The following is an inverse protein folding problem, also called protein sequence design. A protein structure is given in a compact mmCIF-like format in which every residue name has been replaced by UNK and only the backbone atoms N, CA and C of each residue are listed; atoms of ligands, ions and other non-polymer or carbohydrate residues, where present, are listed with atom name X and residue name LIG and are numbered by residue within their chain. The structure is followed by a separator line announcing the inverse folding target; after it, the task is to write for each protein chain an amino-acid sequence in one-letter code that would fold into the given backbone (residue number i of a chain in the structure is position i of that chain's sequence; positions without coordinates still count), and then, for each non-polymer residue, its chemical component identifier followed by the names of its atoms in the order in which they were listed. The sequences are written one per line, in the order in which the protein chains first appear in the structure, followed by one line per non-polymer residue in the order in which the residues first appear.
data_IF_260238655139
#
_entry.id   IF_260238655139
#
_cell.length_a   1.000
_cell.length_b   1.000
_cell.length_c   1.000
_cell.angle_alpha   90.00
_cell.angle_beta   90.00
_cell.angle_gamma   90.00
#
_symmetry.space_group_name_H-M   'P 1'
#
loop_
_entity.id
_entity.type
_entity.pdbx_description
1 polymer ?
#
# COMPACT_ATOMS: atom_id res chain seq x y z
N UNK A 1 -15.59 -17.88 -18.20
CA UNK A 1 -14.90 -18.56 -16.88
C UNK A 1 -15.93 -16.88 -15.93
N UNK A 2 -16.44 -17.52 -14.37
CA UNK A 2 -16.99 -16.39 -13.69
C UNK A 2 -16.73 -16.62 -12.09
N UNK A 3 -15.91 -17.32 -12.06
CA UNK A 3 -15.63 -17.47 -10.71
C UNK A 3 -14.57 -16.47 -10.24
N UNK A 4 -14.43 -15.76 -9.06
CA UNK A 4 -13.98 -14.99 -8.64
C UNK A 4 -13.48 -14.91 -7.30
N UNK A 5 -12.34 -14.85 -7.09
CA UNK A 5 -11.31 -14.82 -5.99
C UNK A 5 -10.49 -14.00 -5.36
N UNK A 6 -10.57 -14.05 -4.10
CA UNK A 6 -9.61 -12.69 -3.46
C UNK A 6 -9.11 -13.23 -2.24
N UNK A 7 -7.40 -13.25 -1.94
CA UNK A 7 -6.56 -13.72 -1.24
C UNK A 7 -5.92 -12.37 -0.65
N UNK A 8 -6.44 -12.55 1.39
CA UNK A 8 -5.71 -11.72 1.98
C UNK A 8 -7.10 -10.78 2.32
N UNK A 9 -8.19 -11.58 2.14
CA UNK A 9 -9.36 -11.28 2.91
C UNK A 9 -9.62 -10.19 4.26
N UNK A 10 -8.98 -10.91 5.38
CA UNK A 10 -9.21 -10.07 6.64
C UNK A 10 -7.92 -9.08 6.88
N UNK A 11 -7.52 -8.87 5.87
CA UNK A 11 -6.09 -7.75 5.69
C UNK A 11 -7.66 -6.32 5.70
N UNK A 12 -6.64 -5.07 6.54
CA UNK A 12 -7.31 -3.77 6.27
C UNK A 12 -7.80 -3.36 4.77
N UNK A 13 -6.98 -3.87 3.44
CA UNK A 13 -7.36 -3.81 2.10
C UNK A 13 -8.32 -4.42 2.13
N UNK A 14 -8.22 -5.59 2.14
CA UNK A 14 -9.42 -6.97 2.20
C UNK A 14 -10.90 -6.64 2.74
N UNK A 15 -10.79 -6.49 4.28
CA UNK A 15 -12.17 -6.03 5.16
C UNK A 15 -12.62 -4.62 3.72
N UNK A 16 -12.48 -3.67 3.69
CA UNK A 16 -12.28 -2.42 2.49
C UNK A 16 -13.35 -3.11 1.35
N UNK A 17 -12.40 -3.95 0.68
CA UNK A 17 -12.77 -4.40 -0.53
C UNK A 17 -14.05 -5.07 -0.64
N UNK A 18 -13.92 -6.30 0.66
CA UNK A 18 -14.89 -7.07 0.68
C UNK A 18 -16.15 -6.54 0.85
N UNK A 19 -16.13 -5.62 1.71
CA UNK A 19 -17.54 -4.76 1.97
C UNK A 19 -18.08 -4.37 1.12
N UNK A 20 -17.38 -3.72 0.29
CA UNK A 20 -17.77 -2.81 -1.24
C UNK A 20 -18.33 -3.96 -2.15
N UNK A 21 -17.71 -5.29 -2.24
CA UNK A 21 -17.55 -6.10 -3.83
C UNK A 21 -17.74 -7.87 -3.10
N UNK A 22 -18.65 -8.07 -3.69
CA UNK A 22 -18.55 -9.85 -3.86
C UNK A 22 -17.54 -11.00 -4.27
N UNK A 23 -17.54 -12.11 -3.66
CA UNK A 23 -16.24 -12.71 -4.57
C UNK A 23 -16.90 -14.11 -4.07
N UNK A 24 -16.76 -15.23 -4.93
CA UNK A 24 -16.88 -16.24 -4.62
C UNK A 24 -16.07 -17.20 -4.09
N UNK A 25 -14.66 -16.85 -3.47
CA UNK A 25 -14.05 -17.06 -2.88
C UNK A 25 -13.65 -16.00 -2.34
N UNK A 26 -13.24 -16.45 -0.55
CA UNK A 26 -12.57 -15.43 0.05
C UNK A 26 -11.65 -15.95 0.81
N UNK A 27 -9.79 -15.85 1.03
CA UNK A 27 -9.31 -16.85 1.31
C UNK A 27 -8.14 -15.82 2.40
N UNK A 28 -7.66 -16.58 2.97
CA UNK A 28 -6.33 -15.91 3.49
C UNK A 28 -5.12 -16.87 3.62
N UNK A 29 -3.94 -16.71 4.19
CA UNK A 29 -2.85 -17.52 3.84
C UNK A 29 -2.66 -18.89 4.09
N UNK A 30 -4.30 -19.26 4.89
CA UNK A 30 -3.86 -21.04 5.32
C UNK A 30 -4.68 -21.67 4.24
N UNK A 31 -5.19 -20.71 3.66
CA UNK A 31 -6.45 -21.43 2.49
C UNK A 31 -6.33 -21.17 1.39
N UNK A 32 -5.27 -20.55 0.55
CA UNK A 32 -5.00 -20.65 -0.61
C UNK A 32 -5.18 -22.02 -1.06
N UNK A 33 -4.47 -22.73 -0.93
CA UNK A 33 -4.52 -24.24 -1.04
C UNK A 33 -6.37 -24.71 -1.62
N UNK A 34 -7.37 -24.22 -1.28
CA UNK A 34 -8.96 -24.28 -1.82
C UNK A 34 -8.96 -23.56 -2.74
N UNK A 35 -8.03 -23.12 -3.13
CA UNK A 35 -8.51 -22.17 -4.46
C UNK A 35 -7.81 -22.90 -5.95
N UNK A 36 -6.85 -23.75 -5.56
CA UNK A 36 -6.68 -24.96 -6.63
C UNK A 36 -6.94 -25.76 -7.11
N UNK A 37 -6.93 -25.93 -8.46
CA UNK A 37 -7.85 -27.03 -9.69
C UNK A 37 -8.43 -26.17 -9.92
N UNK A 38 -8.68 -24.98 -9.65
CA UNK A 38 -9.91 -23.91 -10.13
C UNK A 38 -8.97 -22.97 -11.25
N UNK A 39 -10.15 -22.54 -12.02
CA UNK A 39 -9.86 -21.43 -12.84
C UNK A 39 -10.83 -20.01 -12.46
N UNK A 40 -10.47 -18.82 -12.38
CA UNK A 40 -10.59 -17.26 -11.99
C UNK A 40 -11.28 -16.86 -13.49
N UNK A 41 -12.18 -15.74 -13.41
CA UNK A 41 -12.28 -14.96 -13.97
C UNK A 41 -11.38 -13.70 -13.91
N UNK A 42 -11.75 -13.79 -11.95
CA UNK A 42 -10.84 -12.14 -11.82
C UNK A 42 -9.77 -13.22 -10.05
N UNK A 43 -8.91 -12.63 -10.15
CA UNK A 43 -8.25 -13.28 -8.64
C UNK A 43 -7.55 -11.69 -8.03
N UNK A 44 -8.03 -11.51 -7.31
CA UNK A 44 -7.50 -10.23 -6.49
C UNK A 44 -6.60 -11.02 -5.58
N UNK A 45 -5.61 -10.13 -4.88
CA UNK A 45 -4.34 -10.82 -4.54
C UNK A 45 -3.73 -9.44 -3.36
N UNK A 46 -4.04 -9.42 -2.08
CA UNK A 46 -3.40 -8.45 -1.48
C UNK A 46 -1.95 -8.79 -0.92
N UNK A 47 -1.16 -8.29 -1.12
CA UNK A 47 0.37 -8.29 -0.86
C UNK A 47 0.39 -8.92 0.65
N UNK A 48 0.94 -9.61 0.66
CA UNK A 48 1.64 -10.28 2.22
C UNK A 48 1.91 -8.79 3.14
N UNK A 49 2.43 -7.81 2.79
CA UNK A 49 2.92 -6.53 3.30
C UNK A 49 1.76 -5.85 4.17
N UNK A 50 0.46 -5.96 3.45
CA UNK A 50 -0.54 -5.29 4.08
C UNK A 50 -1.17 -6.22 4.99
N UNK A 51 -1.21 -7.40 5.14
CA UNK A 51 -2.01 -8.25 6.18
C UNK A 51 -1.80 -7.65 7.79
N UNK A 52 -0.18 -7.74 8.18
CA UNK A 52 0.61 -7.05 9.57
C UNK A 52 0.76 -4.96 9.37
N UNK A 53 0.96 -4.94 7.83
CA UNK A 53 1.68 -3.87 8.08
C UNK A 53 2.91 -3.96 7.76
N UNK A 54 3.97 -3.13 6.56
CA UNK A 54 5.45 -3.58 5.99
C UNK A 54 6.44 -3.08 7.40
N UNK A 55 6.15 -2.05 8.34
CA UNK A 55 7.00 -2.00 9.75
C UNK A 55 6.46 -2.68 10.80
N UNK A 56 5.53 -3.66 11.28
CA UNK A 56 5.63 -4.52 11.75
C UNK A 56 6.74 -5.50 12.51
N UNK A 57 7.20 -5.17 13.58
CA UNK A 57 8.15 -6.05 14.33
C UNK A 57 7.54 -7.07 14.83
N UNK A 58 8.95 -8.17 15.35
CA UNK A 58 8.59 -9.41 15.72
C UNK A 58 8.56 -10.31 14.84
N UNK A 59 9.08 -11.04 13.63
CA UNK A 59 8.73 -11.89 12.92
C UNK A 59 10.42 -11.90 12.01
N UNK A 60 10.72 -13.88 12.39
CA UNK A 60 11.97 -14.10 12.05
C UNK A 60 12.35 -14.15 10.44
N UNK A 61 13.12 -13.60 10.24
CA UNK A 61 13.09 -12.96 8.61
C UNK A 61 13.27 -14.71 7.78
N UNK A 62 13.79 -15.49 8.65
CA UNK A 62 13.88 -17.28 8.07
C UNK A 62 11.81 -17.38 7.98
N UNK A 63 11.22 -16.91 8.95
CA UNK A 63 10.10 -17.59 8.78
C UNK A 63 9.18 -17.01 7.86
N UNK A 64 9.73 -15.07 7.10
CA UNK A 64 9.12 -14.96 6.74
C UNK A 64 9.59 -15.24 5.09
N UNK A 65 10.87 -15.80 4.85
CA UNK A 65 11.47 -16.02 3.40
C UNK A 65 10.62 -17.47 3.44
N UNK A 66 10.47 -18.92 4.20
CA UNK A 66 9.56 -19.96 4.32
C UNK A 66 8.40 -19.57 3.26
N UNK A 67 7.98 -18.41 4.21
CA UNK A 67 6.48 -17.82 4.19
C UNK A 67 6.06 -17.80 2.63
N UNK A 68 6.97 -16.79 2.22
CA UNK A 68 7.25 -16.13 1.03
C UNK A 68 7.33 -17.52 -0.24
N UNK A 69 8.25 -18.50 0.22
CA UNK A 69 8.28 -19.64 -0.91
C UNK A 69 6.90 -20.36 -0.53
N UNK A 70 6.63 -20.58 0.00
CA UNK A 70 5.14 -21.21 0.29
C UNK A 70 4.05 -20.59 -0.72
N UNK A 71 4.11 -19.70 -0.27
CA UNK A 71 2.94 -18.83 -0.91
C UNK A 71 2.94 -18.66 -2.84
N UNK A 72 3.96 -18.43 -3.20
CA UNK A 72 4.66 -18.71 -4.49
C UNK A 72 3.99 -19.76 -5.21
N UNK A 73 4.90 -20.67 -4.42
CA UNK A 73 4.23 -22.41 -4.35
C UNK A 73 2.62 -22.68 -5.17
N UNK A 74 1.76 -22.30 -3.75
CA UNK A 74 0.47 -22.25 -4.14
C UNK A 74 -0.24 -21.82 -4.96
N UNK A 75 0.26 -20.44 -5.17
CA UNK A 75 -0.05 -19.20 -6.25
C UNK A 75 0.38 -20.01 -7.82
N UNK A 76 1.16 -21.38 -8.36
CA UNK A 76 2.03 -21.50 -9.58
C UNK A 76 1.06 -22.32 -9.76
N UNK A 77 -0.39 -22.80 -8.95
CA UNK A 77 -1.11 -24.37 -9.65
C UNK A 77 -2.36 -23.35 -9.45
N UNK A 78 -2.45 -21.66 -9.74
CA UNK A 78 -4.01 -21.63 -9.83
C UNK A 78 -3.53 -20.18 -11.23
N UNK A 79 -4.90 -20.31 -11.95
CA UNK A 79 -5.23 -19.92 -13.13
C UNK A 79 -6.05 -18.85 -13.04
N UNK A 80 -6.03 -17.66 -13.75
CA UNK A 80 -7.00 -16.56 -13.60
C UNK A 80 -6.93 -15.75 -15.13
N UNK A 81 -7.84 -15.42 -15.45
CA UNK A 81 -8.25 -14.30 -16.64
C UNK A 81 -7.69 -13.00 -16.63
N UNK A 82 -7.48 -12.52 -15.41
CA UNK A 82 -6.99 -11.35 -14.92
C UNK A 82 -6.58 -11.66 -12.94
N UNK A 83 -5.18 -10.94 -13.01
CA UNK A 83 -4.79 -10.60 -11.64
C UNK A 83 -4.90 -8.94 -11.37
N UNK A 84 -5.92 -9.06 -10.42
CA UNK A 84 -5.41 -7.52 -9.57
C UNK A 84 -4.15 -7.93 -8.37
N UNK A 85 -3.13 -7.24 -8.70
CA UNK A 85 -1.97 -7.16 -7.73
C UNK A 85 -1.94 -6.13 -6.82
N UNK A 86 -2.30 -6.10 -5.23
CA UNK A 86 -2.46 -4.64 -4.66
C UNK A 86 -0.63 -4.91 -4.23
N UNK A 87 -0.07 -4.06 -3.81
CA UNK A 87 0.97 -4.31 -3.57
C UNK A 87 1.94 -2.92 -2.96
N UNK A 88 3.47 -2.63 -2.22
CA UNK A 88 3.72 -1.70 -1.83
C UNK A 88 4.33 -1.01 -2.92
N UNK A 89 4.03 0.42 -2.60
CA UNK A 89 5.31 1.16 -3.66
C UNK A 89 6.57 1.46 -3.13
N UNK A 90 7.03 0.77 -2.22
CA UNK A 90 8.00 0.52 -1.20
C UNK A 90 9.09 -0.63 -2.41
N UNK A 91 8.83 -1.00 -3.24
CA UNK A 91 9.92 -1.71 -4.20
C UNK A 91 9.94 -0.28 -5.61
N UNK A 92 9.58 0.31 -5.61
CA UNK A 92 9.43 1.33 -6.52
C UNK A 92 10.94 3.02 -5.66
N UNK A 93 11.53 3.31 -6.70
CA UNK A 93 12.37 4.28 -5.95
C UNK A 93 11.73 5.63 -5.31
N UNK A 94 11.69 6.04 -4.14
CA UNK A 94 10.98 7.16 -3.79
C UNK A 94 10.66 8.17 -4.40
N UNK A 95 11.63 8.55 -5.72
CA UNK A 95 11.18 9.71 -6.37
C UNK A 95 10.43 9.19 -8.05
N UNK A 96 10.79 7.80 -7.80
CA UNK A 96 9.80 7.47 -9.00
C UNK A 96 8.87 6.98 -9.40
N UNK A 97 8.90 6.81 -10.99
CA UNK A 97 7.08 6.53 -11.11
C UNK A 97 7.25 5.29 -11.73
N UNK A 98 5.70 4.60 -12.27
CA UNK A 98 5.92 3.71 -13.16
C UNK A 98 6.81 3.12 -14.17
N UNK A 99 7.11 3.76 -14.44
CA UNK A 99 8.09 3.40 -15.79
C UNK A 99 9.60 3.28 -14.98
N UNK A 100 9.69 3.76 -13.75
CA UNK A 100 10.78 3.52 -13.34
C UNK A 100 11.57 2.10 -12.64
N UNK A 101 13.09 1.60 -12.61
CA UNK A 101 13.37 0.34 -12.21
C UNK A 101 12.73 0.31 -11.03
N UNK A 102 12.75 -1.60 -10.53
CA UNK A 102 11.88 -1.83 -9.40
C UNK A 102 13.68 -1.19 -8.22
N UNK A 103 13.50 -0.44 -7.82
CA UNK A 103 14.48 -0.60 -6.27
C UNK A 103 14.99 -1.44 -6.12
N UNK A 104 16.08 -1.32 -5.73
CA UNK A 104 17.39 -2.39 -5.35
C UNK A 104 17.59 -2.00 -4.21
N UNK A 105 16.87 -2.08 -3.17
CA UNK A 105 18.07 -1.89 -1.98
C UNK A 105 18.72 -3.14 -1.65
N UNK A 106 19.72 -2.58 -1.34
CA UNK A 106 21.14 -3.50 -0.87
C UNK A 106 21.11 -3.69 0.66
N UNK A 107 20.66 -4.64 0.79
CA UNK A 107 20.40 -5.20 2.81
C UNK A 107 18.82 -4.62 3.03
N UNK A 108 17.34 -4.64 2.25
CA UNK A 108 16.44 -4.66 2.64
C UNK A 108 15.53 -6.17 2.36
N UNK A 109 15.89 -7.18 3.46
CA UNK A 109 15.19 -8.23 3.31
C UNK A 109 13.36 -8.17 2.60
N UNK A 110 12.70 -7.46 3.13
CA UNK A 110 11.79 -6.99 3.06
C UNK A 110 11.33 -7.05 1.43
N UNK A 111 11.59 -5.30 1.12
CA UNK A 111 11.61 -5.00 -0.10
C UNK A 111 12.42 -6.07 -1.14
N UNK A 112 13.16 -6.92 -0.97
CA UNK A 112 13.47 -7.87 -1.81
C UNK A 112 12.41 -8.96 -2.03
N UNK A 113 11.64 -9.73 -1.01
CA UNK A 113 10.87 -10.58 -1.05
C UNK A 113 9.78 -9.94 -2.13
N UNK A 114 9.21 -8.68 -1.33
CA UNK A 114 8.14 -8.19 -2.32
C UNK A 114 8.54 -7.64 -3.55
N UNK A 115 9.80 -7.48 -4.38
CA UNK A 115 10.38 -7.79 -5.54
C UNK A 115 10.19 -8.99 -6.21
N UNK A 116 10.64 -10.21 -5.38
CA UNK A 116 10.39 -11.32 -5.56
C UNK A 116 9.00 -11.92 -5.76
N UNK A 117 7.67 -10.99 -5.26
CA UNK A 117 6.83 -11.67 -4.99
C UNK A 117 5.86 -11.05 -6.26
N UNK A 118 6.18 -9.86 -7.02
CA UNK A 118 6.11 -9.45 -7.45
C UNK A 118 6.53 -9.43 -9.46
N UNK A 119 7.98 -10.32 -9.31
CA UNK A 119 8.43 -10.69 -10.35
C UNK A 119 7.76 -12.59 -10.69
N UNK A 120 7.41 -13.11 -9.77
CA UNK A 120 6.78 -13.82 -9.64
C UNK A 120 5.36 -13.87 -10.31
N UNK A 121 4.70 -13.16 -9.46
CA UNK A 121 3.23 -12.85 -10.39
C UNK A 121 3.01 -12.42 -12.07
N UNK A 122 4.04 -11.59 -11.89
CA UNK A 122 4.02 -11.03 -13.09
C UNK A 122 4.85 -11.91 -14.28
N UNK A 123 5.19 -12.57 -13.95
CA UNK A 123 5.89 -13.86 -15.18
C UNK A 123 5.03 -15.52 -14.78
N UNK A 124 4.09 -15.43 -13.97
CA UNK A 124 3.02 -16.71 -13.73
C UNK A 124 2.00 -16.34 -14.38
N UNK A 125 1.16 -14.81 -14.30
CA UNK A 125 0.25 -14.70 -14.79
C UNK A 125 0.30 -13.72 -16.18
N UNK A 126 -0.28 -13.66 -17.46
CA UNK A 126 -0.45 -13.16 -18.48
C UNK A 126 -1.15 -11.38 -18.51
N UNK A 127 -2.13 -11.68 -17.30
CA UNK A 127 -2.78 -10.01 -17.60
C UNK A 127 -3.16 -9.69 -16.20
N UNK A 128 -2.05 -9.06 -16.09
CA UNK A 128 -1.76 -8.37 -14.40
C UNK A 128 -2.03 -6.87 -14.29
N UNK A 129 -3.23 -6.25 -13.47
CA UNK A 129 -2.59 -5.09 -12.97
C UNK A 129 -2.29 -4.77 -11.35
N UNK A 130 -1.03 -4.47 -11.53
CA UNK A 130 -0.22 -4.34 -10.89
C UNK A 130 -0.95 -3.14 -9.95
N UNK A 131 -1.39 -2.53 -8.60
CA UNK A 131 -1.61 -1.47 -8.06
C UNK A 131 -0.50 -1.27 -6.50
N UNK A 132 0.48 -0.20 -7.01
CA UNK A 132 1.04 0.61 -6.10
C UNK A 132 0.52 1.27 -4.85
N UNK A 133 -0.05 1.01 -3.92
CA UNK A 133 -0.45 1.80 -2.58
C UNK A 133 1.09 2.35 -1.93
N UNK A 134 1.23 3.37 -1.50
CA UNK A 134 1.66 4.31 -1.05
C UNK A 134 1.71 4.13 0.19
N UNK A 135 2.02 4.76 1.39
CA UNK A 135 1.69 4.84 2.70
C UNK A 135 0.20 4.30 2.89
N UNK A 136 -0.38 3.45 4.32
CA UNK A 136 -1.99 3.51 3.90
C UNK A 136 -2.02 4.59 4.89
N UNK A 137 -3.51 5.69 4.99
CA UNK A 137 -3.59 6.46 5.84
C UNK A 137 -4.53 5.35 6.64
N UNK A 138 -4.01 4.70 8.21
CA UNK A 138 -4.58 4.12 9.04
C UNK A 138 -3.80 4.39 10.39
N UNK A 139 -4.82 4.76 11.63
CA UNK A 139 -3.95 4.92 12.88
C UNK A 139 -3.55 3.31 13.52
N UNK A 140 -2.72 2.72 12.52
CA UNK A 140 -2.51 2.13 13.15
C UNK A 140 -0.43 2.07 12.75
N UNK A 141 0.55 1.35 14.06
CA UNK A 141 2.40 1.95 13.63
C UNK A 141 2.36 1.33 12.78
N UNK A 142 2.31 -0.01 12.44
CA UNK A 142 2.54 -1.07 11.62
C UNK A 142 2.41 -0.40 10.06
N UNK A 143 1.92 0.55 9.35
CA UNK A 143 1.52 0.73 8.76
C UNK A 143 1.79 2.52 8.24
N UNK A 144 2.46 3.30 9.19
CA UNK A 144 2.52 4.88 8.83
C UNK A 144 2.79 5.54 9.94
N UNK A 145 2.65 6.58 9.40
CA UNK A 145 3.09 7.99 10.08
C UNK A 145 1.81 7.92 11.18
N UNK A 146 0.37 7.91 10.49
CA UNK A 146 -0.52 8.48 11.27
C UNK A 146 -0.42 7.28 12.47
N UNK A 147 -0.28 6.29 12.99
CA UNK A 147 0.26 5.37 13.90
C UNK A 147 0.93 5.64 14.71
N UNK A 148 1.58 6.13 14.14
CA UNK A 148 3.12 6.93 15.13
C UNK A 148 2.49 8.18 15.73
N UNK A 149 1.59 8.82 15.71
CA UNK A 149 1.16 10.69 15.87
C UNK A 149 -0.31 10.29 17.07
N UNK A 150 0.39 9.79 18.05
CA UNK A 150 -0.46 9.80 19.12
C UNK A 150 0.34 10.28 20.78
N UNK A 151 -0.67 11.10 21.40
CA UNK A 151 -0.05 11.69 22.78
C UNK A 151 1.22 11.46 23.54
N UNK A 152 2.70 11.57 23.29
CA UNK A 152 3.26 10.38 24.33
C UNK A 152 2.75 10.56 25.70
N UNK A 153 3.47 9.50 26.57
CA UNK A 153 2.91 9.18 28.05
C UNK A 153 3.50 10.10 28.80
N UNK A 154 5.03 10.81 28.56
CA UNK A 154 5.41 11.91 28.51
C UNK A 154 5.81 13.06 28.05
N UNK A 155 4.35 14.12 28.48
CA UNK A 155 4.14 15.15 28.01
C UNK A 155 5.07 15.80 27.31
N UNK A 156 6.79 15.69 27.99
CA UNK A 156 7.97 16.42 27.47
C UNK A 156 8.38 15.73 26.22
N UNK A 157 8.11 14.24 26.09
CA UNK A 157 9.27 13.61 24.70
C UNK A 157 8.46 13.87 24.03
N UNK A 158 9.18 13.88 22.65
CA UNK A 158 9.37 14.07 21.17
C UNK A 158 8.81 12.89 20.21
N UNK A 159 7.77 13.18 19.66
CA UNK A 159 7.34 11.97 18.95
C UNK A 159 8.51 11.39 18.30
N UNK A 160 8.52 9.83 17.23
CA UNK A 160 9.52 9.35 17.52
C UNK A 160 9.27 9.17 15.71
N UNK A 161 9.57 10.31 15.34
CA UNK A 161 9.38 10.77 13.71
C UNK A 161 10.18 12.02 13.52
N UNK A 162 10.46 12.07 12.32
CA UNK A 162 11.25 13.18 11.19
C UNK A 162 10.63 14.36 11.46
N UNK A 163 10.78 15.83 11.77
CA UNK A 163 9.82 16.55 11.20
C UNK A 163 8.79 17.01 9.73
N UNK A 164 10.57 16.83 8.82
CA UNK A 164 9.96 17.27 7.63
C UNK A 164 10.15 15.90 6.74
N UNK A 165 9.74 14.62 7.04
CA UNK A 165 10.27 13.72 6.15
C UNK A 165 8.48 13.39 5.58
N UNK A 166 8.48 13.30 4.50
CA UNK A 166 7.25 13.14 3.28
C UNK A 166 6.82 12.05 3.06
N UNK A 167 5.54 11.85 3.73
CA UNK A 167 4.53 11.10 3.30
C UNK A 167 3.68 11.09 2.88
N UNK A 168 3.43 10.24 1.81
CA UNK A 168 2.09 9.89 0.64
C UNK A 168 1.47 8.94 1.24
N UNK A 169 0.43 9.84 1.74
CA UNK A 169 -0.69 9.06 2.64
C UNK A 169 -1.52 8.52 1.28
N UNK A 170 -2.31 7.37 1.42
CA UNK A 170 -3.25 6.70 0.73
C UNK A 170 -4.32 6.50 1.26
N UNK A 171 -5.76 7.41 1.17
CA UNK A 171 -6.82 7.30 1.66
C UNK A 171 -7.92 5.85 1.78
N UNK A 172 -7.49 4.29 2.57
CA UNK A 172 -7.99 3.37 2.45
C UNK A 172 -9.55 3.10 1.73
N UNK A 173 -10.67 4.09 1.63
CA UNK A 173 -11.81 4.10 1.33
C UNK A 173 -11.78 4.26 -0.36
N UNK A 174 -10.79 5.04 -0.61
CA UNK A 174 -10.64 5.20 -1.92
C UNK A 174 -10.48 3.62 -2.46
N UNK A 175 -9.99 2.91 -2.54
CA UNK A 175 -9.13 1.51 -3.21
C UNK A 175 -9.98 0.91 -3.80
N UNK A 176 -11.61 0.56 -3.43
CA UNK A 176 -11.94 0.09 -4.92
C UNK A 176 -12.49 0.58 -5.94
N UNK A 177 -12.63 2.00 -6.00
CA UNK A 177 -13.24 3.20 -6.45
C UNK A 177 -11.89 3.34 -7.92
N UNK A 178 -10.87 3.34 -6.94
CA UNK A 178 -9.89 3.56 -7.72
C UNK A 178 -9.21 2.53 -8.57
N UNK A 179 -8.90 1.41 -8.10
CA UNK A 179 -8.80 0.12 -8.92
C UNK A 179 -9.88 0.08 -9.79
N UNK A 180 -11.26 -0.17 -9.67
CA UNK A 180 -12.08 -0.47 -10.55
C UNK A 180 -11.59 0.89 -11.42
N UNK A 181 -11.58 1.79 -11.90
CA UNK A 181 -10.72 2.86 -12.85
C UNK A 181 -9.89 2.41 -13.55
N UNK A 182 -8.87 1.82 -13.13
CA UNK A 182 -7.70 1.45 -14.02
C UNK A 182 -8.51 0.11 -14.74
N UNK A 183 -9.61 -0.47 -14.38
CA UNK A 183 -9.45 -1.69 -15.37
C UNK A 183 -10.00 -1.42 -16.80
N UNK A 184 -10.74 -1.04 -16.75
CA UNK A 184 -11.06 -0.35 -18.30
C UNK A 184 -10.34 0.41 -19.19
N UNK A 185 -9.33 1.24 -18.43
CA UNK A 185 -8.29 1.76 -18.92
C UNK A 185 -6.88 0.93 -19.56
N UNK A 186 -6.94 -0.59 -19.01
CA UNK A 186 -6.01 -1.35 -19.56
C UNK A 186 -4.71 -0.79 -19.20
N UNK A 187 -4.81 -0.22 -17.65
CA UNK A 187 -3.31 0.05 -16.97
C UNK A 187 -3.20 -1.44 -16.05
N UNK A 188 -2.04 -1.46 -16.97
CA UNK A 188 -0.54 -2.69 -15.91
C UNK A 188 -0.29 -2.22 -15.05
N UNK A 189 0.34 -1.66 -14.61
CA UNK A 189 1.06 -0.92 -13.65
C UNK A 189 0.14 0.80 -13.29
N UNK A 190 -0.35 0.89 -12.21
CA UNK A 190 -0.48 1.77 -11.51
C UNK A 190 -0.34 2.10 -9.97
N UNK A 191 0.91 3.24 -9.88
CA UNK A 191 1.04 3.87 -8.41
C UNK A 191 -0.22 5.03 -8.53
N UNK A 192 -0.89 4.81 -7.31
CA UNK A 192 -1.93 5.20 -6.39
C UNK A 192 -1.15 6.37 -5.85
N UNK A 193 -0.62 7.45 -6.27
CA UNK A 193 0.26 8.87 -5.93
C UNK A 193 -0.58 9.60 -5.09
N UNK A 194 -0.53 9.82 -3.72
CA UNK A 194 -1.13 10.88 -3.25
C UNK A 194 -0.10 12.63 -2.82
N UNK A 195 -0.27 13.47 -2.92
CA UNK A 195 0.24 14.63 -3.02
C UNK A 195 1.30 14.09 -1.58
N UNK A 196 2.81 14.42 -1.58
CA UNK A 196 3.25 14.95 -0.10
C UNK A 196 3.16 15.35 0.72
N UNK A 197 3.10 15.00 2.11
CA UNK A 197 2.58 16.05 3.02
C UNK A 197 3.52 15.39 4.22
N UNK A 198 4.68 16.55 4.38
CA UNK A 198 5.39 16.51 6.22
C UNK A 198 4.46 16.27 7.06
N UNK A 199 4.97 15.51 8.27
CA UNK A 199 5.34 15.63 9.35
C UNK A 199 4.56 16.30 10.16
N UNK A 200 4.98 17.92 9.68
CA UNK A 200 4.76 18.71 10.55
C UNK A 200 3.32 19.91 9.70
N UNK A 201 2.91 19.35 8.58
CA UNK A 201 1.83 19.67 7.93
C UNK A 201 0.48 18.49 8.40
N UNK A 202 1.21 17.49 8.59
CA UNK A 202 0.25 16.61 9.23
C UNK A 202 -0.54 16.84 10.66
N UNK A 203 0.45 17.37 11.82
CA UNK A 203 0.56 17.48 13.09
C UNK A 203 -0.23 19.02 13.04
N UNK A 204 0.33 20.04 12.42
CA UNK A 204 -0.46 21.20 11.95
C UNK A 204 -2.04 21.17 11.74
N UNK A 205 -2.43 20.53 10.43
CA UNK A 205 -3.44 20.36 10.39
C UNK A 205 -4.38 19.70 11.09
N UNK A 206 -3.82 18.50 11.35
CA UNK A 206 -4.87 16.88 12.04
C UNK A 206 -4.47 16.87 13.46
N UNK A 207 -3.52 17.18 13.86
CA UNK A 207 -3.14 16.84 15.60
C UNK A 207 -2.69 18.03 16.27
N UNK A 208 -3.50 19.72 16.13
CA UNK A 208 -2.71 20.52 16.89
C UNK A 208 -1.99 20.52 18.21
N UNK A 209 -2.54 19.74 19.04
CA UNK A 209 -2.38 19.01 19.91
C UNK A 209 -0.71 18.75 20.20
N UNK A 210 -0.40 18.17 19.49
CA UNK A 210 0.89 17.43 19.37
C UNK A 210 2.25 18.32 18.96
N UNK A 211 1.58 19.48 18.06
CA UNK A 211 2.88 20.75 17.88
C UNK A 211 3.76 20.64 18.91
N UNK A 212 3.88 20.66 20.24
CA UNK A 212 4.85 20.88 21.51
C UNK A 212 5.85 19.32 21.10
N UNK A 213 5.09 18.68 20.87
CA UNK A 213 5.95 17.30 20.60
C UNK A 213 6.86 16.84 19.45
N UNK A 214 6.46 18.12 18.38
CA UNK A 214 7.13 17.58 17.34
C UNK A 214 8.75 17.68 17.40
N UNK A 215 9.81 16.66 16.59
CA UNK A 215 11.10 16.76 16.71
C UNK A 215 11.74 18.14 16.18
N UNK A 216 12.97 18.43 16.27
CA UNK A 216 14.02 19.39 15.34
C UNK A 216 14.27 18.56 14.31
N UNK A 217 13.85 19.46 12.94
CA UNK A 217 14.54 19.31 11.70
C UNK A 217 16.14 18.78 11.92
N UNK A 218 16.27 17.70 11.20
CA UNK A 218 17.89 16.94 11.08
C UNK A 218 17.98 17.61 9.66
N UNK A 219 19.08 17.58 9.57
CA UNK A 219 20.62 17.62 8.97
C UNK A 219 19.77 17.20 7.54
N UNK A 220 19.70 15.98 7.24
CA UNK A 220 19.18 15.23 6.01
C UNK A 220 17.72 15.28 5.58
N UNK A 221 16.82 16.54 6.28
CA UNK A 221 15.78 16.22 6.27
C UNK A 221 15.81 17.34 4.63
N UNK A 222 14.20 17.37 3.90
CA UNK A 222 13.53 16.63 3.71
C UNK A 222 13.78 15.20 3.55
N UNK A 223 13.47 14.32 3.59
CA UNK A 223 13.44 12.87 2.87
C UNK A 223 11.81 12.29 2.95
N UNK A 224 11.85 10.97 2.38
CA UNK A 224 10.89 10.19 1.82
C UNK A 224 9.88 10.63 0.52
N UNK A 225 8.92 9.88 0.57
CA UNK A 225 8.33 9.47 -0.96
C UNK A 225 7.94 10.69 -1.46
N UNK A 226 8.19 10.79 -2.89
CA UNK A 226 7.59 12.36 -3.63
C UNK A 226 7.46 11.06 -4.81
N UNK A 227 6.89 10.10 -5.37
CA UNK A 227 6.09 9.48 -6.44
C UNK A 227 5.33 9.30 -7.34
N UNK A 228 5.45 9.82 -8.20
CA UNK A 228 4.23 10.28 -9.36
C UNK A 228 3.99 9.00 -9.76
N UNK A 229 2.40 9.66 -10.82
CA UNK A 229 2.05 8.52 -11.31
C UNK A 229 1.72 9.27 -12.46
N UNK A 230 2.45 8.08 -13.71
CA UNK A 230 2.01 8.82 -15.35
C UNK A 230 0.81 8.90 -15.65
N UNK A 231 -0.31 7.94 -15.32
CA UNK A 231 -1.63 7.48 -15.20
C UNK A 231 -2.47 8.91 -14.22
N UNK A 232 -1.88 9.21 -13.26
CA UNK A 232 -2.64 10.00 -12.54
C UNK A 232 -3.89 11.21 -13.27
N UNK A 233 -3.68 11.54 -14.44
CA UNK A 233 -4.45 12.44 -15.19
C UNK A 233 -5.87 11.41 -14.82
N UNK A 234 -5.72 10.43 -14.92
CA UNK A 234 -7.11 9.72 -14.99
C UNK A 234 -8.10 9.85 -13.77
N UNK A 235 -7.27 10.64 -12.77
CA UNK A 235 -7.91 10.22 -11.40
C UNK A 235 -8.21 12.03 -11.17
N UNK A 236 -7.54 12.55 -11.63
CA UNK A 236 -7.03 14.46 -11.12
C UNK A 236 -6.32 15.19 -12.23
N UNK A 237 -6.98 16.33 -12.76
CA UNK A 237 -6.51 17.12 -13.59
C UNK A 237 -6.50 18.59 -12.55
N UNK A 238 -4.83 19.22 -12.47
CA UNK A 238 -3.85 19.06 -13.80
C UNK A 238 -3.06 17.88 -13.43
N UNK A 239 -2.63 17.37 -14.75
CA UNK A 239 -1.47 16.24 -14.63
C UNK A 239 -0.22 17.01 -13.65
N UNK A 240 0.22 17.15 -12.67
CA UNK A 240 0.86 17.19 -11.26
C UNK A 240 1.35 15.80 -10.73
N UNK A 241 1.27 14.76 -11.24
CA UNK A 241 1.86 13.29 -11.00
C UNK A 241 0.97 12.91 -10.07
N UNK A 242 -0.18 13.43 -9.12
CA UNK A 242 -0.60 12.79 -7.96
C UNK A 242 -2.42 12.34 -8.50
N UNK A 243 -3.12 11.78 -7.98
CA UNK A 243 -4.43 11.34 -8.08
C UNK A 243 -5.49 11.92 -7.36
N UNK A 244 -5.08 13.29 -6.45
CA UNK A 244 -5.72 13.98 -5.75
C UNK A 244 -5.03 15.42 -5.00
N UNK A 245 -5.63 16.24 -4.88
CA UNK A 245 -4.76 17.70 -4.62
C UNK A 245 -4.45 17.47 -3.23
N UNK A 246 -3.31 18.28 -2.76
CA UNK A 246 -3.04 17.92 -1.33
C UNK A 246 -4.05 18.78 -0.18
N UNK A 247 -4.77 19.67 -0.62
CA UNK A 247 -6.12 20.38 -0.04
C UNK A 247 -6.99 18.69 0.54
N UNK A 248 -7.64 18.14 -0.92
CA UNK A 248 -8.70 17.40 -1.29
C UNK A 248 -7.81 16.23 -0.12
N UNK A 249 -6.39 15.44 0.08
CA UNK A 249 -6.15 14.83 0.88
C UNK A 249 -6.53 14.92 2.51
N UNK A 250 -5.76 16.16 2.58
CA UNK A 250 -5.52 16.84 4.15
C UNK A 250 -6.78 16.81 4.84
N UNK A 251 -8.40 17.14 3.57
CA UNK A 251 -9.53 17.47 4.41
C UNK A 251 -10.52 15.75 4.53
N UNK A 252 -9.63 14.83 3.56
CA UNK A 252 -10.40 13.29 3.50
C UNK A 252 -9.40 12.80 4.55
N UNK A 253 -8.20 12.93 5.15
CA UNK A 253 -7.54 12.61 6.30
C UNK A 253 -7.93 13.34 7.66
N UNK A 254 -8.44 14.70 7.71
CA UNK A 254 -9.23 15.11 8.96
C UNK A 254 -10.79 14.32 9.02
N UNK A 255 -11.76 13.83 7.46
CA UNK A 255 -12.81 13.48 8.51
C UNK A 255 -12.60 11.87 8.62
N UNK A 256 -11.38 11.08 8.26
CA UNK A 256 -11.53 9.58 8.33
C UNK A 256 -11.05 10.08 10.31
N UNK A 257 -10.39 10.96 10.74
CA UNK A 257 -10.13 10.93 12.34
C UNK A 257 -10.98 11.40 12.90
N UNK A 258 -12.29 12.34 12.71
CA UNK A 258 -13.51 12.35 13.19
C UNK A 258 -14.79 11.22 13.16
N UNK A 259 -14.38 10.35 13.35
CA UNK A 259 -14.88 8.74 13.11
C UNK A 259 -14.81 7.56 14.05
#
# INVERSE_FOLDING_TARGET
MTDTAFIGATSPLGKIWTSKRYFDYLVDQNEIHLLQGHAYAVLVIIDPVFWTGPYAEGQDDNAKDGYAFHFKRQLSDIKAERIIYITSADIIPEDGDELSPLRDPAGNPGINRQRDLYNFINKQFGRVLNVFIPELAISDPAFGVLGLLTPPADKKASLPVALLEQHQLYPIDRLVDDVERAIPLGIENVILATPPVTTCELVEQLYPELADNLPDARTSDPRGSTRTSIHSFHWHDPKDGYITTKEDLLNTLGAMLDH
#
